data_IF_392771487388
#
_entry.id   IF_392771487388
#
_cell.length_a   1.000
_cell.length_b   1.000
_cell.length_c   1.000
_cell.angle_alpha   90.00
_cell.angle_beta   90.00
_cell.angle_gamma   90.00
#
_symmetry.space_group_name_H-M   'P 1'
#
loop_
_entity.id
_entity.type
_entity.pdbx_description
1 polymer ?
#
# COMPACT_ATOMS: atom_id res chain seq x y z
N UNK A 1 -23.55 10.69 -10.94
CA UNK A 1 -21.81 10.09 -11.52
C UNK A 1 -21.42 9.14 -10.60
N UNK A 2 -20.78 8.41 -10.73
CA UNK A 2 -19.67 7.69 -9.94
C UNK A 2 -18.52 7.97 -9.42
N UNK A 3 -18.26 8.36 -8.10
CA UNK A 3 -17.25 8.92 -7.47
C UNK A 3 -15.87 8.63 -7.59
N UNK A 4 -15.47 7.45 -8.49
CA UNK A 4 -13.77 7.24 -8.46
C UNK A 4 -13.53 7.73 -10.13
N UNK A 5 -12.02 7.84 -9.92
CA UNK A 5 -11.09 8.15 -10.30
C UNK A 5 -10.79 7.02 -11.81
N UNK A 6 -11.67 6.43 -11.81
CA UNK A 6 -11.70 5.43 -13.01
C UNK A 6 -10.03 4.78 -13.25
N UNK A 7 -9.63 4.66 -12.06
CA UNK A 7 -8.80 3.56 -12.08
C UNK A 7 -8.57 2.06 -12.14
N UNK A 8 -7.44 1.29 -13.07
CA UNK A 8 -7.53 0.41 -13.21
C UNK A 8 -6.52 -0.31 -12.09
N UNK A 9 -5.89 0.48 -11.15
CA UNK A 9 -4.68 0.23 -10.66
C UNK A 9 -4.47 1.18 -9.50
N UNK A 10 -4.63 0.80 -8.16
CA UNK A 10 -4.21 1.76 -6.93
C UNK A 10 -2.88 1.15 -6.23
N UNK A 11 -2.36 1.92 -6.20
CA UNK A 11 -1.13 1.10 -5.48
C UNK A 11 -0.86 1.76 -4.11
N UNK A 12 -0.46 1.32 -2.48
CA UNK A 12 0.06 2.04 -1.65
C UNK A 12 1.85 1.59 -1.36
N UNK A 13 2.51 2.59 -0.58
CA UNK A 13 3.41 1.75 0.37
C UNK A 13 3.43 1.75 2.05
N UNK A 14 4.06 1.20 2.59
CA UNK A 14 4.05 1.12 4.11
C UNK A 14 5.37 0.91 4.35
N UNK A 15 5.77 1.38 5.78
CA UNK A 15 7.27 0.79 6.27
C UNK A 15 6.53 -0.82 6.73
N UNK A 16 7.85 -1.72 6.38
CA UNK A 16 7.77 -3.25 6.45
C UNK A 16 7.88 -3.47 8.51
N UNK A 17 8.11 -2.12 9.16
CA UNK A 17 7.84 -2.61 10.64
C UNK A 17 6.37 -2.21 11.27
N UNK A 18 5.70 -1.37 9.86
CA UNK A 18 4.17 -0.98 10.21
C UNK A 18 3.05 -1.96 9.65
N UNK A 19 3.00 -3.03 10.44
CA UNK A 19 2.55 -3.78 10.92
C UNK A 19 0.69 -3.71 10.87
N UNK A 20 0.52 -2.58 11.76
CA UNK A 20 -1.21 -2.09 12.18
C UNK A 20 -1.29 -1.42 10.45
N UNK A 21 -0.55 -0.73 9.89
CA UNK A 21 -1.06 0.19 8.79
C UNK A 21 -1.13 -0.68 7.48
N UNK A 22 -0.06 -2.24 7.23
CA UNK A 22 -0.14 -3.49 6.43
C UNK A 22 -1.67 -4.19 6.39
N UNK A 23 -1.52 -4.04 7.99
CA UNK A 23 -2.99 -4.61 8.18
C UNK A 23 -3.99 -4.08 7.69
N UNK A 24 -4.02 -2.77 7.58
CA UNK A 24 -5.26 -2.29 6.97
C UNK A 24 -5.20 -2.17 5.65
N UNK A 25 -4.22 -2.00 5.21
CA UNK A 25 -4.01 -2.30 3.66
C UNK A 25 -4.61 -3.59 3.38
N UNK A 26 -4.20 -4.45 3.68
CA UNK A 26 -4.31 -6.08 3.75
C UNK A 26 -6.14 -6.28 3.72
N UNK A 27 -6.88 -6.23 5.08
CA UNK A 27 -8.14 -5.60 5.30
C UNK A 27 -9.01 -4.86 3.87
N UNK A 28 -8.30 -3.79 3.89
CA UNK A 28 -9.02 -3.04 2.53
C UNK A 28 -9.05 -3.80 1.10
N UNK A 29 -8.56 -5.21 1.33
CA UNK A 29 -8.05 -5.68 -0.04
C UNK A 29 -7.07 -5.62 -0.85
N UNK A 30 -6.42 -4.95 -0.61
CA UNK A 30 -5.00 -4.48 -1.34
C UNK A 30 -4.17 -6.14 -0.79
N UNK A 31 -3.51 -6.50 -2.04
CA UNK A 31 -2.15 -7.42 -2.27
C UNK A 31 -1.10 -7.09 -1.91
N UNK A 32 -0.39 -7.76 -1.15
CA UNK A 32 1.07 -7.67 -0.92
C UNK A 32 1.96 -7.95 -2.39
N UNK A 33 2.70 -7.16 -2.79
CA UNK A 33 3.25 -7.66 -4.23
C UNK A 33 4.66 -7.55 -4.46
N UNK A 34 5.27 -7.05 -3.09
CA UNK A 34 6.56 -7.08 -2.76
C UNK A 34 7.17 -6.45 -1.06
N UNK A 35 8.46 -6.79 -0.73
CA UNK A 35 9.33 -6.09 0.51
C UNK A 35 10.71 -5.96 -0.23
N UNK A 36 10.43 -4.44 -0.18
CA UNK A 36 11.82 -3.84 -0.77
C UNK A 36 12.82 -3.02 0.48
N UNK A 37 14.07 -3.41 -0.04
CA UNK A 37 15.16 -3.05 1.23
C UNK A 37 15.61 -2.05 1.12
N UNK A 38 15.81 -0.76 2.35
CA UNK A 38 16.13 0.34 2.26
C UNK A 38 15.00 1.38 1.23
N UNK A 39 14.02 0.91 0.83
CA UNK A 39 13.60 1.96 -0.23
C UNK A 39 12.80 3.13 0.38
N UNK A 40 12.18 3.22 1.65
CA UNK A 40 11.39 4.20 2.53
C UNK A 40 12.13 5.47 3.20
N UNK A 41 12.01 6.88 2.58
CA UNK A 41 12.79 7.87 3.66
C UNK A 41 11.72 8.07 4.65
N UNK A 42 12.12 7.87 6.14
CA UNK A 42 11.26 8.02 7.25
C UNK A 42 11.79 9.18 8.10
N UNK A 43 11.34 9.92 8.83
CA UNK A 43 11.96 11.20 9.46
C UNK A 43 11.60 12.35 9.06
N UNK A 44 11.06 13.78 9.46
CA UNK A 44 10.76 15.10 9.08
C UNK A 44 12.28 15.73 8.83
N UNK A 45 12.94 15.81 10.39
CA UNK A 45 14.22 16.87 10.02
C UNK A 45 14.97 15.91 9.12
N UNK A 46 15.97 17.02 8.37
CA UNK A 46 16.92 16.11 7.11
C UNK A 46 17.88 15.31 8.20
N UNK A 47 18.28 15.84 9.10
CA UNK A 47 19.54 14.83 10.09
C UNK A 47 19.32 13.54 10.47
N UNK A 48 18.05 13.74 10.47
CA UNK A 48 18.11 12.40 11.54
C UNK A 48 17.00 11.43 10.63
N UNK A 49 16.96 11.32 9.39
CA UNK A 49 15.76 10.69 8.83
C UNK A 49 17.03 9.41 8.25
N UNK A 50 16.10 8.35 8.31
CA UNK A 50 16.69 7.00 8.53
C UNK A 50 16.26 6.10 7.14
N UNK A 51 16.86 5.24 6.41
CA UNK A 51 15.93 4.45 5.52
C UNK A 51 15.81 2.93 5.84
N UNK A 52 14.24 2.83 5.87
CA UNK A 52 13.21 1.39 6.02
C UNK A 52 13.14 1.08 5.34
N UNK A 53 13.35 -0.27 4.92
CA UNK A 53 12.71 -1.49 4.07
C UNK A 53 10.73 -1.16 3.93
N UNK A 54 10.80 -1.09 2.44
CA UNK A 54 9.15 -0.52 2.24
C UNK A 54 8.18 -2.21 1.92
N UNK A 55 7.31 -2.19 2.14
CA UNK A 55 6.05 -2.91 1.93
C UNK A 55 5.16 -2.06 0.61
N UNK A 56 5.13 -3.01 -0.58
CA UNK A 56 4.41 -2.47 -1.14
C UNK A 56 3.01 -3.20 -1.18
N UNK A 57 2.09 -2.91 -2.02
CA UNK A 57 0.59 -3.56 -2.36
C UNK A 57 -0.60 -2.92 -3.29
N UNK A 58 -1.21 -3.78 -3.97
CA UNK A 58 -1.92 -3.51 -4.76
C UNK A 58 -3.23 -3.60 -4.84
N UNK A 59 -4.17 -2.50 -5.46
CA UNK A 59 -5.33 -2.79 -5.33
C UNK A 59 -5.73 -3.07 -7.18
N UNK A 60 -5.80 -3.78 -7.99
CA UNK A 60 -6.74 -3.89 -9.16
C UNK A 60 -8.44 -4.14 -8.86
N UNK A 61 -8.96 -3.10 -10.44
CA UNK A 61 -9.98 -2.72 -10.26
C UNK A 61 -10.66 -4.15 -10.19
N UNK A 62 -10.17 -5.34 -11.42
CA UNK A 62 -10.96 -6.58 -11.05
C UNK A 62 -11.02 -7.59 -10.32
N UNK A 63 -10.02 -7.29 -9.37
CA UNK A 63 -10.17 -7.62 -8.02
C UNK A 63 -10.49 -7.09 -6.88
N UNK A 64 -11.35 -6.20 -7.05
CA UNK A 64 -12.39 -5.52 -6.35
C UNK A 64 -13.77 -6.14 -6.32
N UNK A 65 -13.95 -6.05 -8.40
CA UNK A 65 -15.40 -6.35 -8.30
C UNK A 65 -15.60 -7.66 -8.41
N UNK A 66 -14.96 -8.69 -8.12
CA UNK A 66 -14.73 -9.85 -7.91
C UNK A 66 -15.59 -10.28 -6.17
N UNK A 67 -14.76 -9.14 -5.27
CA UNK A 67 -14.94 -9.30 -4.00
C UNK A 67 -15.88 -8.92 -3.71
N UNK A 68 -17.12 -7.91 -5.39
CA UNK A 68 -17.95 -6.83 -4.73
C UNK A 68 -19.50 -7.61 -4.77
N UNK A 69 -19.49 -9.19 -5.08
CA UNK A 69 -20.46 -10.11 -5.87
C UNK A 69 -20.75 -11.05 -5.21
N UNK A 70 -21.18 -10.95 -3.75
CA UNK A 70 -21.21 -12.22 -2.87
C UNK A 70 -22.28 -11.48 -1.47
#
# INVERSE_FOLDING_TARGET
AEGGLGRHRVQLGASWNNAASRGVAERAGFRQVGHFRLDGVVGADPDERVLEDGAWYDLIAADRDAAGTS
#
